data_IF_800341475484
#
_entry.id   IF_800341475484
#
_cell.length_a   1.000
_cell.length_b   1.000
_cell.length_c   1.000
_cell.angle_alpha   90.00
_cell.angle_beta   90.00
_cell.angle_gamma   90.00
#
_symmetry.space_group_name_H-M   'P 1'
#
loop_
_entity.id
_entity.type
_entity.pdbx_description
1 polymer ?
#
# COMPACT_ATOMS: atom_id res chain seq x y z
N UNK A 1 -17.64 2.70 -12.73
CA UNK A 1 -16.86 2.05 -12.04
C UNK A 1 -16.56 2.88 -10.57
N UNK A 2 -17.28 3.64 -9.93
CA UNK A 2 -17.05 4.12 -8.44
C UNK A 2 -18.77 3.66 -8.15
N UNK A 3 -19.82 4.39 -8.81
CA UNK A 3 -21.11 4.45 -8.84
C UNK A 3 -21.78 2.71 -9.01
N UNK A 4 -21.21 1.66 -9.17
CA UNK A 4 -21.36 0.86 -9.32
C UNK A 4 -20.94 -0.33 -7.79
N UNK A 5 -19.96 0.10 -7.42
CA UNK A 5 -19.30 -0.51 -6.09
C UNK A 5 -19.56 0.40 -5.09
N UNK A 6 -20.75 1.67 -4.95
CA UNK A 6 -21.62 2.02 -3.95
C UNK A 6 -22.96 1.87 -4.03
N UNK A 7 -23.48 1.10 -5.34
CA UNK A 7 -25.14 0.67 -5.24
C UNK A 7 -26.12 1.91 -5.22
N UNK A 8 -25.25 3.09 -6.34
CA UNK A 8 -26.31 4.00 -5.82
C UNK A 8 -25.62 4.92 -7.94
N UNK A 9 -27.06 5.29 -8.48
CA UNK A 9 -27.05 6.10 -9.72
C UNK A 9 -25.61 6.52 -9.69
N UNK A 10 -25.53 6.85 -11.04
CA UNK A 10 -24.12 7.61 -11.78
C UNK A 10 -24.54 9.14 -11.06
N UNK A 11 -26.10 9.43 -11.61
CA UNK A 11 -26.31 10.88 -11.07
C UNK A 11 -26.38 11.57 -9.14
N UNK A 12 -26.20 9.84 -9.07
CA UNK A 12 -26.77 10.62 -6.95
C UNK A 12 -24.88 10.70 -6.43
N UNK A 13 -24.30 10.62 -7.53
CA UNK A 13 -22.57 11.13 -7.10
C UNK A 13 -22.01 11.93 -7.43
N UNK A 14 -21.74 13.14 -7.02
CA UNK A 14 -20.93 14.40 -7.07
C UNK A 14 -19.69 14.00 -7.13
N UNK A 15 -18.70 14.05 -7.73
CA UNK A 15 -17.44 14.42 -7.37
C UNK A 15 -16.81 15.53 -7.86
N UNK A 16 -15.97 16.19 -6.69
CA UNK A 16 -15.77 17.34 -7.15
C UNK A 16 -13.94 17.14 -7.05
N UNK A 17 -13.93 16.68 -8.40
CA UNK A 17 -11.74 16.38 -8.34
C UNK A 17 -10.95 17.78 -8.26
N UNK A 18 -11.63 18.84 -7.57
CA UNK A 18 -10.59 19.69 -7.10
C UNK A 18 -11.72 21.03 -6.15
N UNK A 19 -11.62 20.56 -5.01
CA UNK A 19 -11.72 21.66 -4.01
C UNK A 19 -11.06 22.40 -3.50
N UNK A 20 -11.04 23.74 -3.24
CA UNK A 20 -9.83 24.89 -2.89
C UNK A 20 -9.53 24.17 -1.17
N UNK A 21 -9.94 23.04 -0.95
CA UNK A 21 -9.64 22.56 0.54
C UNK A 21 -8.07 21.82 0.26
N UNK A 22 -7.94 21.54 -0.83
CA UNK A 22 -6.48 20.99 -0.87
C UNK A 22 -6.81 19.17 -1.05
N UNK A 23 -8.06 18.44 -0.98
CA UNK A 23 -8.26 17.13 -0.74
C UNK A 23 -8.13 16.67 -2.26
N UNK A 24 -7.51 15.49 -2.28
CA UNK A 24 -7.70 14.55 -3.22
C UNK A 24 -8.54 14.39 -4.16
N UNK A 25 -10.21 13.92 -3.37
CA UNK A 25 -11.16 13.92 -3.60
C UNK A 25 -12.52 14.06 -2.42
N UNK A 26 -13.66 14.62 -3.36
CA UNK A 26 -14.35 15.12 -1.99
C UNK A 26 -15.79 14.63 -3.10
N UNK A 27 -16.18 13.67 -2.43
CA UNK A 27 -17.53 12.89 -2.87
C UNK A 27 -18.95 12.91 -1.94
N UNK A 28 -19.85 13.72 -2.52
CA UNK A 28 -21.19 13.78 -1.93
C UNK A 28 -21.71 12.28 -2.33
N UNK A 29 -22.73 11.58 -1.10
CA UNK A 29 -23.30 10.59 -1.03
C UNK A 29 -23.95 10.79 -0.45
N UNK A 30 -25.55 10.33 -0.36
CA UNK A 30 -26.80 10.21 0.45
C UNK A 30 -26.89 11.31 1.56
N UNK A 31 -26.08 12.22 1.24
CA UNK A 31 -26.43 14.25 1.90
C UNK A 31 -25.52 14.05 3.19
N UNK A 32 -24.26 13.26 2.60
CA UNK A 32 -23.28 13.09 2.98
C UNK A 32 -21.83 13.55 2.37
N UNK A 33 -20.91 14.00 2.93
CA UNK A 33 -19.49 14.78 2.25
C UNK A 33 -18.31 13.37 3.06
N UNK A 34 -17.65 12.81 2.00
CA UNK A 34 -16.71 12.08 2.28
C UNK A 34 -15.49 12.98 1.82
N UNK A 35 -14.24 13.21 2.54
CA UNK A 35 -13.01 13.56 2.48
C UNK A 35 -12.30 12.70 2.54
N UNK A 36 -11.48 12.30 1.02
CA UNK A 36 -11.24 11.49 0.61
C UNK A 36 -9.50 11.79 0.48
N UNK A 37 -8.70 11.18 1.44
CA UNK A 37 -6.54 10.85 1.30
C UNK A 37 -6.71 9.79 0.69
N UNK A 38 -6.40 9.86 -0.63
CA UNK A 38 -5.90 9.10 -1.55
C UNK A 38 -3.85 8.55 -1.27
N UNK A 39 -3.41 7.44 -0.79
CA UNK A 39 -2.22 7.28 -0.88
C UNK A 39 -1.62 6.25 -1.23
N UNK A 40 -0.76 6.30 -2.38
CA UNK A 40 -0.29 4.94 -3.19
C UNK A 40 0.43 3.93 -2.14
N UNK A 41 0.94 4.54 -0.87
CA UNK A 41 1.74 3.75 -0.15
C UNK A 41 0.93 3.47 1.24
N UNK A 42 0.91 2.13 1.82
CA UNK A 42 0.54 1.91 3.12
C UNK A 42 0.87 1.76 4.05
N UNK A 43 2.49 2.79 4.10
CA UNK A 43 3.26 2.56 5.71
C UNK A 43 2.20 3.51 6.35
N UNK A 44 3.01 2.88 7.66
CA UNK A 44 2.89 3.66 8.65
C UNK A 44 1.95 5.22 9.26
N UNK A 45 3.46 5.18 8.75
CA UNK A 45 3.86 7.10 8.87
C UNK A 45 2.85 8.01 7.75
N UNK A 46 2.63 7.29 6.79
CA UNK A 46 2.19 7.72 5.32
C UNK A 46 0.69 7.69 5.95
N UNK A 47 0.12 6.60 6.04
CA UNK A 47 -1.07 5.90 6.32
C UNK A 47 -1.97 7.15 7.67
N UNK A 48 -0.59 7.58 8.99
CA UNK A 48 -1.12 8.36 10.04
C UNK A 48 -0.81 9.67 9.23
N UNK A 49 -0.13 10.36 8.15
CA UNK A 49 -0.49 11.26 7.94
C UNK A 49 -1.55 12.23 6.99
N UNK A 50 -2.10 10.94 6.09
CA UNK A 50 -3.36 10.88 5.24
C UNK A 50 -4.33 11.22 6.04
N UNK A 51 -4.24 10.09 7.05
CA UNK A 51 -5.56 10.91 8.19
C UNK A 51 -5.68 11.74 9.04
N UNK A 52 -4.66 12.27 9.56
CA UNK A 52 -4.37 13.51 10.06
C UNK A 52 -4.98 14.81 8.96
N UNK A 53 -4.76 14.71 7.72
CA UNK A 53 -4.75 15.54 6.75
C UNK A 53 -6.28 15.48 6.24
N UNK A 54 -6.80 14.14 6.13
CA UNK A 54 -8.55 13.87 6.20
C UNK A 54 -9.22 14.36 6.51
N UNK A 55 -8.90 14.60 8.31
CA UNK A 55 -9.96 14.98 9.26
C UNK A 55 -9.18 16.69 9.34
N UNK A 56 -8.43 16.88 8.95
CA UNK A 56 -8.28 18.73 9.39
C UNK A 56 -8.84 19.06 7.78
N UNK A 57 -8.83 18.70 7.03
CA UNK A 57 -9.75 19.08 5.77
C UNK A 57 -11.35 18.86 5.69
N UNK A 58 -11.40 17.88 6.44
CA UNK A 58 -13.12 17.38 6.95
C UNK A 58 -13.60 18.66 7.96
N UNK A 59 -12.89 19.24 8.69
CA UNK A 59 -13.50 20.22 9.51
C UNK A 59 -14.09 21.34 8.81
N UNK A 60 -13.37 21.52 7.56
CA UNK A 60 -13.85 22.81 6.44
C UNK A 60 -15.13 22.64 6.32
N UNK A 61 -15.60 21.37 6.49
CA UNK A 61 -17.30 21.36 5.85
C UNK A 61 -18.11 21.24 6.86
N UNK A 62 -19.30 22.10 6.79
CA UNK A 62 -20.22 22.66 7.76
C UNK A 62 -21.08 21.32 8.29
N UNK A 63 -21.40 20.40 7.47
CA UNK A 63 -22.03 19.32 8.20
C UNK A 63 -22.13 17.98 7.77
N UNK A 64 -21.63 16.73 8.12
CA UNK A 64 -21.50 15.65 7.52
C UNK A 64 -20.44 15.27 7.36
N UNK A 65 -19.77 16.04 7.02
CA UNK A 65 -18.28 15.60 6.68
C UNK A 65 -17.57 14.32 7.29
N UNK A 66 -17.43 13.03 6.28
CA UNK A 66 -16.74 11.65 6.84
C UNK A 66 -15.42 11.83 6.17
N UNK A 67 -14.04 11.79 6.98
CA UNK A 67 -12.73 11.98 6.83
C UNK A 67 -12.71 10.30 6.14
N UNK A 68 -11.66 10.27 5.21
CA UNK A 68 -11.60 8.45 4.58
C UNK A 68 -10.35 8.96 4.34
N UNK A 69 -9.38 7.52 4.36
CA UNK A 69 -8.43 7.14 3.89
C UNK A 69 -8.79 6.43 2.76
N UNK A 70 -7.88 6.00 1.68
CA UNK A 70 -8.17 5.51 0.60
C UNK A 70 -6.36 4.91 0.25
N UNK A 71 -6.50 3.50 -0.03
CA UNK A 71 -5.31 3.08 -0.29
C UNK A 71 -5.34 1.73 -1.36
N UNK A 72 -4.50 1.10 -1.55
CA UNK A 72 -4.21 -0.10 -2.55
C UNK A 72 -4.76 -1.19 -1.97
N UNK A 73 -4.40 -1.16 -0.10
CA UNK A 73 -3.88 -2.24 0.53
C UNK A 73 -4.19 -1.99 1.89
N UNK A 74 -4.96 -1.98 3.03
CA UNK A 74 -4.55 -1.75 3.87
C UNK A 74 -4.47 -2.40 5.14
N UNK A 75 -3.01 -2.46 5.57
CA UNK A 75 -2.66 -3.25 6.54
C UNK A 75 -2.61 -3.08 7.80
N UNK A 76 -2.74 -3.73 9.19
CA UNK A 76 -2.89 -3.91 10.22
C UNK A 76 -2.78 -2.54 10.73
N UNK A 77 -1.43 -1.77 10.63
CA UNK A 77 -0.72 -0.72 11.59
C UNK A 77 -1.63 0.74 10.78
N UNK A 78 -1.64 0.53 9.71
CA UNK A 78 -2.78 1.84 8.67
C UNK A 78 -4.34 1.70 9.45
N UNK A 79 -4.63 1.09 9.76
CA UNK A 79 -5.78 0.35 10.19
C UNK A 79 -5.91 1.23 11.79
N UNK A 80 -5.08 0.46 12.67
CA UNK A 80 -4.89 1.47 13.62
C UNK A 80 -4.90 2.88 14.00
N UNK A 81 -3.63 3.23 13.41
CA UNK A 81 -3.65 4.65 12.75
C UNK A 81 -4.66 5.35 12.46
N UNK A 82 -5.55 5.20 11.60
CA UNK A 82 -6.81 5.40 10.86
C UNK A 82 -8.08 5.33 12.53
N UNK A 83 -8.03 4.50 12.81
CA UNK A 83 -8.95 4.17 13.63
C UNK A 83 -8.78 5.13 15.17
N UNK A 84 -7.13 5.21 15.61
CA UNK A 84 -6.72 6.33 16.52
C UNK A 84 -6.96 7.32 16.31
N UNK A 85 -6.90 7.92 15.01
CA UNK A 85 -7.01 9.48 14.30
C UNK A 85 -9.21 10.16 14.00
N UNK A 86 -9.69 8.99 14.48
CA UNK A 86 -11.53 8.69 14.32
C UNK A 86 -11.89 9.53 12.71
N UNK A 87 -10.69 8.53 11.68
CA UNK A 87 -10.53 8.55 10.77
C UNK A 87 -11.24 7.19 9.75
N UNK A 88 -11.98 7.17 9.21
CA UNK A 88 -12.42 5.89 8.39
C UNK A 88 -11.48 5.50 7.19
N UNK A 89 -11.42 4.35 6.64
CA UNK A 89 -10.60 3.98 5.67
C UNK A 89 -11.38 2.85 4.44
N UNK A 90 -10.97 3.23 3.21
CA UNK A 90 -11.28 1.97 2.33
C UNK A 90 -10.19 1.23 1.84
N UNK A 91 -9.93 0.34 1.03
CA UNK A 91 -8.52 -0.41 0.32
C UNK A 91 -9.39 -0.49 -1.18
N UNK A 92 -8.75 -0.55 -2.06
CA UNK A 92 -8.83 -1.19 -3.58
C UNK A 92 -9.00 -2.68 -3.53
N UNK A 93 -9.06 -3.34 -2.77
CA UNK A 93 -9.29 -4.50 -2.39
C UNK A 93 -10.42 -4.90 -2.25
N UNK A 94 -11.15 -4.00 -1.55
CA UNK A 94 -12.58 -4.09 -1.25
C UNK A 94 -13.35 -4.33 -0.05
N UNK A 95 -12.03 -4.03 1.26
CA UNK A 95 -11.78 -4.07 2.60
C UNK A 95 -12.14 -2.40 2.67
N UNK A 96 -13.04 -1.89 3.78
CA UNK A 96 -13.13 -0.61 4.40
C UNK A 96 -13.84 -0.57 5.98
N UNK A 97 -13.71 0.16 6.74
CA UNK A 97 -14.53 0.61 8.23
C UNK A 97 -14.42 1.99 8.00
N UNK A 98 -15.60 2.39 7.89
CA UNK A 98 -16.50 3.67 7.68
C UNK A 98 -17.19 3.70 8.84
N UNK A 99 -17.25 4.43 10.18
CA UNK A 99 -17.72 4.34 11.08
C UNK A 99 -18.28 6.01 11.34
N UNK A 100 -19.19 6.58 11.05
CA UNK A 100 -19.74 7.75 11.40
C UNK A 100 -21.33 7.70 11.72
N UNK A 101 -22.06 9.22 12.58
CA UNK A 101 -23.55 9.29 12.82
C UNK A 101 -24.17 8.79 11.74
N UNK A 102 -25.34 7.82 11.71
CA UNK A 102 -25.88 6.52 10.95
C UNK A 102 -25.18 6.41 9.25
N UNK A 103 -24.27 6.01 9.96
CA UNK A 103 -23.57 4.99 8.53
C UNK A 103 -22.16 3.78 9.98
N UNK A 104 -22.60 2.62 9.35
CA UNK A 104 -21.61 1.90 10.03
C UNK A 104 -21.43 0.69 8.37
N UNK A 105 -20.23 0.61 8.14
CA UNK A 105 -19.77 -0.37 6.85
C UNK A 105 -18.35 -0.46 7.63
N UNK A 106 -18.06 -2.14 7.72
CA UNK A 106 -16.88 -2.23 7.92
C UNK A 106 -17.15 -4.42 7.20
N UNK A 107 -16.06 -3.61 6.13
CA UNK A 107 -15.80 -5.06 5.20
C UNK A 107 -14.61 -5.52 5.76
N UNK A 108 -14.10 -6.75 5.59
CA UNK A 108 -12.85 -7.81 6.24
C UNK A 108 -12.63 -8.74 5.69
N UNK A 109 -11.43 -8.84 5.15
CA UNK A 109 -10.96 -10.81 4.66
C UNK A 109 -10.76 -10.19 3.48
N UNK A 110 -11.03 -9.55 2.45
CA UNK A 110 -10.24 -9.17 1.63
C UNK A 110 -9.25 -9.35 0.97
N UNK A 111 -8.50 -11.04 0.49
CA UNK A 111 -7.41 -10.88 0.24
C UNK A 111 -6.63 -9.41 -0.60
N UNK A 112 -5.02 -9.10 0.02
CA UNK A 112 -4.48 -8.26 -0.74
C UNK A 112 -4.21 -8.36 -2.54
N UNK A 113 -5.19 -7.71 -3.54
CA UNK A 113 -5.02 -7.37 -4.81
C UNK A 113 -3.51 -6.74 -5.59
N UNK A 114 -2.88 -6.36 -4.09
CA UNK A 114 -2.22 -5.40 -4.54
C UNK A 114 -0.51 -5.60 -3.97
N UNK A 115 0.34 -6.89 -3.91
CA UNK A 115 1.05 -7.34 -3.07
C UNK A 115 1.82 -6.99 -4.72
N UNK A 116 2.83 -6.33 -3.78
CA UNK A 116 4.60 -5.92 -4.62
C UNK A 116 5.29 -6.57 -4.34
N UNK A 117 6.36 -7.16 -4.95
CA UNK A 117 7.32 -7.86 -4.63
C UNK A 117 7.77 -6.76 -3.12
N UNK A 118 8.60 -7.28 -1.82
CA UNK A 118 8.56 -6.47 -1.01
C UNK A 118 10.16 -5.58 -0.94
N UNK A 119 10.46 -5.53 -0.07
CA UNK A 119 11.95 -4.82 -0.36
C UNK A 119 12.93 -5.58 -1.45
N UNK A 120 13.95 -5.61 -1.77
CA UNK A 120 14.81 -6.56 -2.37
C UNK A 120 15.45 -6.61 -1.80
N UNK A 121 16.34 -7.96 -1.49
CA UNK A 121 17.24 -8.69 -0.64
C UNK A 121 18.15 -7.65 -0.43
N UNK A 122 18.60 -7.30 0.77
CA UNK A 122 20.01 -6.97 0.84
C UNK A 122 21.19 -7.94 0.81
N UNK A 123 22.28 -7.25 -0.58
CA UNK A 123 22.80 -8.22 -1.15
C UNK A 123 24.24 -8.17 0.15
N UNK A 124 24.54 -7.24 1.19
CA UNK A 124 25.37 -7.25 1.76
C UNK A 124 24.85 -7.65 3.20
N UNK A 125 23.76 -8.58 3.46
CA UNK A 125 22.87 -8.85 4.53
C UNK A 125 23.70 -10.13 5.10
N UNK A 126 23.80 -10.79 6.16
CA UNK A 126 25.17 -12.12 6.66
C UNK A 126 24.34 -13.54 5.63
N UNK A 127 23.07 -13.53 4.94
CA UNK A 127 22.98 -14.87 4.30
C UNK A 127 22.52 -14.26 2.72
N UNK A 128 22.80 -13.24 2.19
CA UNK A 128 22.84 -13.08 1.12
C UNK A 128 24.70 -13.01 0.76
N UNK A 129 25.41 -12.18 1.62
CA UNK A 129 26.46 -12.13 1.08
C UNK A 129 27.45 -13.62 1.36
N UNK A 130 26.73 -14.54 1.30
CA UNK A 130 27.12 -16.42 1.18
C UNK A 130 27.11 -16.14 -0.40
N UNK A 131 26.55 -15.78 -1.15
CA UNK A 131 26.17 -15.60 -2.51
C UNK A 131 27.72 -15.12 -3.27
N UNK A 132 27.53 -13.88 -2.65
CA UNK A 132 29.01 -13.33 -3.44
C UNK A 132 29.99 -13.15 -3.03
N UNK A 133 30.31 -13.83 -1.62
CA UNK A 133 31.54 -14.97 -1.29
C UNK A 133 32.14 -15.94 -2.23
N UNK A 134 31.21 -16.94 -2.97
CA UNK A 134 31.05 -17.34 -3.80
C UNK A 134 31.76 -17.67 -4.95
N UNK A 135 30.76 -15.85 -5.51
CA UNK A 135 31.54 -15.78 -6.95
C UNK A 135 33.04 -15.22 -6.40
N UNK A 136 33.03 -14.20 -5.29
CA UNK A 136 34.51 -13.77 -5.30
C UNK A 136 35.52 -14.64 -5.21
N UNK A 137 35.17 -15.97 -4.57
CA UNK A 137 36.38 -16.96 -4.01
C UNK A 137 36.37 -17.87 -5.18
N UNK A 138 35.71 -18.04 -6.43
CA UNK A 138 36.35 -18.47 -7.78
C UNK A 138 35.63 -17.39 -8.92
N UNK A 139 36.59 -16.48 -9.20
CA UNK A 139 35.88 -15.40 -10.20
C UNK A 139 36.32 -15.72 -11.41
N UNK A 140 36.87 -17.22 -12.18
CA UNK A 140 37.14 -17.45 -13.20
C UNK A 140 36.51 -18.40 -13.52
N UNK A 141 35.24 -19.57 -12.56
CA UNK A 141 34.90 -20.24 -12.80
C UNK A 141 33.34 -20.15 -13.22
N UNK A 142 32.82 -20.36 -14.49
CA UNK A 142 31.32 -20.13 -14.63
C UNK A 142 30.38 -21.16 -13.85
N UNK A 143 29.91 -20.56 -12.98
CA UNK A 143 28.84 -21.28 -12.53
C UNK A 143 27.18 -21.18 -12.43
N UNK A 144 26.38 -21.98 -12.75
CA UNK A 144 25.10 -22.09 -12.30
C UNK A 144 24.34 -21.51 -11.28
N UNK A 145 23.13 -20.85 -11.64
CA UNK A 145 22.23 -20.58 -10.13
C UNK A 145 21.69 -21.94 -9.02
N UNK A 146 21.87 -23.00 -9.84
CA UNK A 146 21.64 -24.26 -8.79
C UNK A 146 22.88 -24.82 -8.07
N UNK A 147 23.88 -24.44 -8.84
CA UNK A 147 25.09 -24.78 -7.95
C UNK A 147 25.67 -23.74 -7.14
N UNK A 148 25.25 -22.38 -7.45
CA UNK A 148 25.43 -21.41 -6.07
C UNK A 148 24.45 -21.82 -5.39
N UNK A 149 23.10 -22.06 -5.03
CA UNK A 149 22.13 -22.70 -4.11
C UNK A 149 22.57 -23.86 -3.67
N UNK A 150 23.26 -25.13 -3.99
CA UNK A 150 23.61 -26.03 -3.15
C UNK A 150 24.94 -25.77 -2.93
N UNK A 151 25.59 -25.20 -3.24
CA UNK A 151 27.16 -24.58 -2.25
C UNK A 151 27.07 -23.49 -1.25
N UNK A 152 25.74 -22.82 -1.46
CA UNK A 152 25.78 -21.66 -0.05
C UNK A 152 24.34 -22.14 0.86
N UNK A 153 23.70 -23.07 0.05
CA UNK A 153 22.41 -23.40 1.12
C UNK A 153 21.43 -22.70 0.86
N UNK A 154 21.53 -21.97 0.51
CA UNK A 154 20.03 -21.03 -0.05
C UNK A 154 19.20 -21.62 -1.31
N UNK A 155 17.93 -21.16 -0.79
CA UNK A 155 17.32 -22.12 -1.96
C UNK A 155 17.15 -21.09 -3.22
N UNK A 156 17.02 -21.56 -4.40
CA UNK A 156 16.85 -21.08 -5.82
C UNK A 156 16.54 -19.83 -6.16
N UNK A 157 14.77 -19.63 -5.51
CA UNK A 157 13.99 -18.59 -5.71
C UNK A 157 14.62 -17.67 -5.00
N UNK A 158 15.86 -17.63 -4.26
CA UNK A 158 16.51 -16.38 -3.23
C UNK A 158 17.69 -16.23 -4.07
N UNK A 159 18.56 -17.26 -4.39
CA UNK A 159 19.75 -17.21 -5.87
C UNK A 159 19.28 -16.19 -6.91
N UNK A 160 18.06 -16.92 -7.54
CA UNK A 160 18.07 -15.94 -8.36
C UNK A 160 17.60 -14.66 -8.60
N UNK A 161 17.21 -13.86 -7.47
CA UNK A 161 16.65 -12.60 -6.99
C UNK A 161 18.19 -11.97 -6.82
N UNK A 162 18.74 -13.15 -5.96
CA UNK A 162 20.45 -11.89 -5.63
C UNK A 162 20.90 -12.21 -6.87
N UNK A 163 21.14 -12.91 -7.90
CA UNK A 163 21.54 -12.80 -9.09
C UNK A 163 21.72 -11.82 -10.17
N UNK A 164 19.77 -11.64 -10.26
CA UNK A 164 19.00 -10.51 -11.16
C UNK A 164 19.62 -9.02 -10.37
N UNK A 165 19.87 -9.08 -8.66
CA UNK A 165 19.97 -7.71 -7.98
C UNK A 165 21.54 -7.10 -8.73
N UNK A 166 22.30 -8.64 -8.35
CA UNK A 166 23.93 -8.22 -8.99
C UNK A 166 23.87 -7.35 -10.60
N UNK A 167 23.26 -8.31 -11.23
CA UNK A 167 22.97 -8.22 -12.57
C UNK A 167 22.76 -6.59 -12.81
N UNK A 168 21.51 -6.36 -12.31
CA UNK A 168 20.52 -4.72 -12.81
C UNK A 168 21.59 -3.84 -11.89
N UNK A 169 22.58 -3.89 -10.59
CA UNK A 169 23.23 -2.81 -10.40
C UNK A 169 25.23 -3.19 -10.55
N UNK A 170 25.14 -3.91 -11.38
CA UNK A 170 25.99 -4.25 -12.40
C UNK A 170 27.35 -4.46 -11.61
N UNK A 171 27.07 -5.51 -10.73
CA UNK A 171 28.02 -5.78 -10.17
C UNK A 171 28.77 -7.10 -10.68
N UNK A 172 28.18 -7.75 -11.62
CA UNK A 172 28.40 -8.91 -12.25
C UNK A 172 27.46 -8.84 -13.47
N UNK A 173 28.21 -9.63 -15.10
CA UNK A 173 27.88 -9.52 -16.13
C UNK A 173 26.54 -10.12 -16.36
#
# INVERSE_FOLDING_TARGET
MLAGLLGVGRNDIEVHPHVPTGAHFVIAATGRTFVVEYRKSTSAALTAAAAKIARERARRFRRRAVPLVAVPFMGDVGRKACEEAGVGWLDLSGNARIVAPGIRVIIQGRPNRFRSAGRPPNLFAPKSSRLVRRLLIHPDKPITQREIARATGLNEGFVSRLVSRLERDAYIA
#
